data_IF_605606629453
#
_entry.id   IF_605606629453
#
_cell.length_a   1.000
_cell.length_b   1.000
_cell.length_c   1.000
_cell.angle_alpha   90.00
_cell.angle_beta   90.00
_cell.angle_gamma   90.00
#
_symmetry.space_group_name_H-M   'P 1'
#
loop_
_entity.id
_entity.type
_entity.pdbx_description
1 polymer ?
#
# COMPACT_ATOMS: atom_id res chain seq x y z
N UNK A 1 11.77 -24.47 33.00
CA UNK A 1 11.24 -24.08 31.28
C UNK A 1 10.12 -22.60 31.43
N UNK A 2 10.24 -22.34 30.40
CA UNK A 2 9.20 -21.12 29.52
C UNK A 2 9.18 -19.70 30.36
N UNK A 3 9.90 -19.18 29.75
CA UNK A 3 9.17 -17.26 29.68
C UNK A 3 9.99 -16.75 28.74
N UNK A 4 10.92 -16.94 27.81
CA UNK A 4 11.62 -15.92 27.29
C UNK A 4 11.40 -15.87 25.57
N UNK A 5 10.25 -17.10 25.22
CA UNK A 5 10.52 -17.26 23.59
C UNK A 5 8.94 -16.18 23.34
N UNK A 6 8.56 -15.13 24.34
CA UNK A 6 7.77 -14.67 23.53
C UNK A 6 7.90 -13.18 22.98
N UNK A 7 9.22 -12.27 22.82
CA UNK A 7 9.86 -11.02 22.41
C UNK A 7 10.24 -11.46 20.87
N UNK A 8 10.55 -12.53 20.98
CA UNK A 8 12.17 -12.71 19.52
C UNK A 8 11.19 -12.68 18.37
N UNK A 9 10.01 -13.43 18.13
CA UNK A 9 9.05 -13.13 16.94
C UNK A 9 8.84 -11.82 16.54
N UNK A 10 8.95 -10.64 17.65
CA UNK A 10 8.49 -9.56 17.06
C UNK A 10 9.67 -8.49 16.71
N UNK A 11 10.53 -9.21 16.31
CA UNK A 11 12.08 -8.49 15.41
C UNK A 11 11.81 -8.62 14.31
N UNK A 12 11.75 -10.01 13.74
CA UNK A 12 11.48 -10.44 12.18
C UNK A 12 9.98 -9.97 12.10
N UNK A 13 8.97 -9.92 12.93
CA UNK A 13 7.71 -9.20 12.62
C UNK A 13 8.32 -7.87 12.34
N UNK A 14 8.89 -6.88 13.21
CA UNK A 14 8.75 -5.69 13.23
C UNK A 14 9.49 -5.19 11.78
N UNK A 15 10.07 -5.92 10.91
CA UNK A 15 11.02 -5.48 9.43
C UNK A 15 9.78 -6.37 8.30
N UNK A 16 9.49 -7.36 9.07
CA UNK A 16 8.35 -8.26 7.97
C UNK A 16 6.68 -7.90 8.16
N UNK A 17 6.46 -7.00 8.73
CA UNK A 17 4.84 -6.68 9.27
C UNK A 17 4.94 -4.89 9.08
N UNK A 18 5.81 -4.36 9.23
CA UNK A 18 5.97 -2.68 9.17
C UNK A 18 6.25 -2.48 7.38
N UNK A 19 5.36 -2.85 6.69
CA UNK A 19 5.21 -2.13 5.87
C UNK A 19 3.98 -0.94 6.29
N UNK A 20 3.97 0.31 6.06
CA UNK A 20 4.06 1.67 6.67
C UNK A 20 2.70 2.02 7.27
N UNK A 21 2.46 2.17 8.50
CA UNK A 21 1.22 2.59 8.59
C UNK A 21 0.98 2.52 10.23
N UNK A 22 0.98 2.81 11.39
CA UNK A 22 0.74 2.39 12.26
C UNK A 22 0.73 3.46 13.84
N UNK A 23 0.75 4.78 13.42
CA UNK A 23 1.02 5.35 15.15
C UNK A 23 0.17 5.25 15.39
N UNK A 24 1.03 4.68 17.29
CA UNK A 24 -0.08 4.15 18.47
C UNK A 24 -0.75 5.62 19.30
N UNK A 25 -1.75 6.11 19.05
CA UNK A 25 -2.66 6.46 19.68
C UNK A 25 -3.05 6.77 21.45
N UNK A 26 -2.26 7.44 22.34
CA UNK A 26 -2.97 7.35 23.85
C UNK A 26 -3.92 8.85 23.90
N UNK A 27 -5.02 8.05 24.47
CA UNK A 27 -5.66 8.81 25.08
C UNK A 27 -5.39 10.28 25.76
N UNK A 28 -6.04 11.31 25.67
CA UNK A 28 -5.87 12.19 26.80
C UNK A 28 -7.66 13.50 26.04
N UNK A 29 -8.30 13.43 26.91
CA UNK A 29 -9.63 14.15 26.97
C UNK A 29 -9.26 15.86 27.20
N UNK A 30 -9.91 16.56 26.62
CA UNK A 30 -10.24 17.79 27.14
C UNK A 30 -11.34 18.71 26.19
N UNK A 31 -12.16 19.07 26.89
CA UNK A 31 -13.16 19.96 26.23
C UNK A 31 -12.75 21.50 26.16
N UNK A 32 -13.61 22.49 24.94
CA UNK A 32 -14.27 23.53 25.19
C UNK A 32 -14.81 24.20 23.54
N UNK A 33 -15.89 24.54 23.58
CA UNK A 33 -16.82 25.37 22.82
C UNK A 33 -16.34 26.47 22.36
N UNK A 34 -16.65 27.16 21.07
CA UNK A 34 -16.93 28.37 20.67
C UNK A 34 -16.88 28.67 18.96
N UNK A 35 -18.24 28.84 18.42
CA UNK A 35 -18.82 30.03 17.91
C UNK A 35 -18.13 30.62 17.70
N UNK A 36 -18.34 32.36 17.10
CA UNK A 36 -19.03 31.61 15.58
C UNK A 36 -18.94 32.77 14.23
N UNK A 37 -19.07 32.96 13.25
CA UNK A 37 -19.31 34.02 11.96
C UNK A 37 -18.38 35.19 11.73
N UNK A 38 -17.55 35.57 10.88
CA UNK A 38 -18.25 36.58 9.80
C UNK A 38 -16.99 36.81 8.66
N UNK A 39 -17.99 36.15 8.13
CA UNK A 39 -17.59 37.08 5.99
C UNK A 39 -17.69 38.36 5.91
N UNK A 40 -17.54 38.88 4.74
CA UNK A 40 -17.50 38.90 3.69
C UNK A 40 -16.33 40.28 2.84
N UNK A 41 -15.51 40.29 2.38
CA UNK A 41 -15.52 40.64 0.94
C UNK A 41 -14.20 40.59 0.25
N UNK A 42 -14.36 40.54 -1.18
CA UNK A 42 -13.02 40.40 -2.72
C UNK A 42 -13.49 42.09 -3.51
N UNK A 43 -12.90 42.68 -4.75
CA UNK A 43 -12.30 41.37 -5.04
C UNK A 43 -10.70 42.16 -5.60
N UNK A 44 -10.33 41.58 -6.55
CA UNK A 44 -8.98 41.35 -7.75
C UNK A 44 -7.62 41.76 -7.49
N UNK A 45 -6.67 41.06 -8.03
CA UNK A 45 -6.90 41.07 -9.79
C UNK A 45 -5.83 39.81 -10.02
N UNK A 46 -5.94 38.91 -11.30
CA UNK A 46 -5.49 37.90 -12.02
C UNK A 46 -4.13 38.64 -12.27
N UNK A 47 -3.52 37.53 -12.88
CA UNK A 47 -1.96 37.38 -12.91
C UNK A 47 -1.30 36.10 -13.29
N UNK A 48 -1.29 35.74 -14.47
CA UNK A 48 -0.47 34.90 -15.32
C UNK A 48 0.42 33.54 -14.54
N UNK A 49 -0.24 32.57 -14.14
CA UNK A 49 0.31 31.46 -14.41
C UNK A 49 2.36 30.85 -14.55
N UNK A 50 2.86 31.47 -13.59
CA UNK A 50 4.26 30.17 -14.28
C UNK A 50 4.22 29.37 -13.06
N UNK A 51 4.11 27.57 -13.37
CA UNK A 51 4.03 26.46 -12.33
C UNK A 51 6.13 26.29 -12.37
N UNK A 52 6.39 26.14 -11.13
CA UNK A 52 7.46 25.32 -10.94
C UNK A 52 7.16 23.96 -11.10
N UNK A 53 7.55 22.89 -11.88
CA UNK A 53 7.65 21.90 -11.46
C UNK A 53 8.95 21.46 -10.59
N UNK A 54 9.39 20.35 -9.76
CA UNK A 54 10.57 19.61 -8.74
C UNK A 54 10.31 19.73 -6.94
N UNK A 55 8.93 20.15 -6.52
CA UNK A 55 8.91 19.96 -5.02
C UNK A 55 8.74 18.12 -4.69
N UNK A 56 8.32 17.88 -5.37
CA UNK A 56 7.45 16.29 -5.55
C UNK A 56 9.21 15.17 -4.99
N UNK A 57 9.99 15.37 -5.97
CA UNK A 57 10.84 14.60 -6.18
C UNK A 57 12.11 14.56 -4.97
N UNK A 58 12.33 16.21 -4.81
CA UNK A 58 13.20 16.20 -3.55
C UNK A 58 12.77 15.77 -2.42
N UNK A 59 11.85 16.28 -1.80
CA UNK A 59 10.95 15.50 -0.64
C UNK A 59 10.97 13.51 -0.31
N UNK A 60 10.45 13.33 -1.74
CA UNK A 60 10.69 12.23 -1.92
C UNK A 60 12.29 11.56 -1.42
N UNK A 61 13.15 11.68 -2.06
CA UNK A 61 14.74 12.05 -1.73
C UNK A 61 15.19 11.84 -0.59
N UNK A 62 14.63 13.14 0.04
CA UNK A 62 15.29 13.37 1.26
C UNK A 62 14.42 12.66 2.56
N UNK A 63 13.23 11.79 2.60
CA UNK A 63 12.33 10.99 3.38
C UNK A 63 12.88 9.97 2.66
N UNK A 64 12.91 9.22 1.73
CA UNK A 64 13.95 8.32 1.42
C UNK A 64 15.61 7.92 2.22
N UNK A 65 15.82 8.99 2.40
CA UNK A 65 17.57 9.10 3.07
C UNK A 65 17.20 9.17 4.58
N UNK A 66 16.26 9.75 4.83
CA UNK A 66 16.24 9.76 6.53
C UNK A 66 16.02 8.20 6.99
N UNK A 67 14.60 7.69 6.05
CA UNK A 67 14.48 5.80 6.57
C UNK A 67 15.86 5.51 5.84
N UNK A 68 16.85 5.26 5.12
CA UNK A 68 17.73 4.51 5.10
C UNK A 68 18.71 5.07 6.31
N UNK A 69 19.09 6.28 6.68
CA UNK A 69 19.80 6.22 7.85
C UNK A 69 19.81 5.44 8.87
N UNK A 70 18.13 5.77 9.39
CA UNK A 70 17.62 4.98 10.66
C UNK A 70 17.62 3.60 10.42
N UNK A 71 17.37 2.62 8.97
CA UNK A 71 17.38 1.64 9.09
C UNK A 71 18.93 0.95 9.12
N UNK A 72 19.96 1.70 9.05
CA UNK A 72 21.51 1.40 9.00
C UNK A 72 21.85 1.37 11.00
N UNK A 73 21.08 2.48 11.14
CA UNK A 73 21.22 2.82 12.76
C UNK A 73 20.83 1.49 13.68
N UNK A 74 19.62 0.95 13.20
CA UNK A 74 19.10 0.15 13.99
C UNK A 74 20.01 -1.20 13.58
N UNK A 75 20.12 -1.47 12.28
CA UNK A 75 21.34 -2.99 11.67
C UNK A 75 22.51 -2.72 12.98
N UNK A 76 23.21 -1.41 12.57
CA UNK A 76 24.24 -1.32 13.69
C UNK A 76 23.92 -1.42 15.09
N UNK A 77 22.75 -1.35 15.68
CA UNK A 77 22.57 -1.43 17.25
C UNK A 77 22.46 -3.24 17.05
N UNK A 78 21.80 -3.69 16.18
CA UNK A 78 21.74 -5.36 16.29
C UNK A 78 22.64 -6.18 16.01
N UNK A 79 23.58 -5.50 15.04
CA UNK A 79 25.04 -6.51 15.08
C UNK A 79 25.49 -6.46 16.87
N UNK A 80 25.37 -5.60 17.62
CA UNK A 80 26.35 -5.55 18.93
C UNK A 80 25.39 -6.52 20.19
N UNK A 81 24.62 -6.95 19.60
CA UNK A 81 23.85 -8.25 20.19
C UNK A 81 23.82 -9.60 19.32
N UNK A 82 24.76 -10.08 19.47
CA UNK A 82 25.25 -11.72 18.67
C UNK A 82 23.93 -12.80 18.92
N UNK A 83 23.17 -12.58 19.45
CA UNK A 83 22.07 -13.63 19.86
C UNK A 83 21.24 -13.18 18.27
N UNK A 84 20.60 -11.81 18.41
CA UNK A 84 19.71 -10.98 17.55
C UNK A 84 20.14 -11.32 16.47
N UNK A 85 21.56 -10.88 16.01
CA UNK A 85 22.29 -10.44 14.44
C UNK A 85 22.33 -12.22 13.97
N UNK A 86 22.78 -12.92 15.18
CA UNK A 86 22.65 -14.63 14.51
C UNK A 86 21.41 -14.55 13.93
N UNK A 87 20.05 -14.28 15.10
CA UNK A 87 19.05 -15.09 14.10
C UNK A 87 18.53 -14.01 12.81
N UNK A 88 18.66 -12.71 13.14
CA UNK A 88 18.85 -12.15 11.64
C UNK A 88 19.31 -12.68 10.55
N UNK A 89 21.00 -13.37 10.40
CA UNK A 89 21.71 -13.52 9.35
C UNK A 89 21.39 -15.03 8.92
N UNK A 90 20.88 -15.76 10.07
CA UNK A 90 19.59 -17.05 9.23
C UNK A 90 18.95 -17.30 8.53
N UNK A 91 17.89 -15.61 9.13
CA UNK A 91 16.81 -15.56 8.08
C UNK A 91 17.30 -15.16 6.80
N UNK A 92 18.88 -13.77 6.43
CA UNK A 92 19.05 -13.47 5.49
C UNK A 92 19.46 -14.93 4.58
N UNK A 93 20.32 -16.06 4.88
CA UNK A 93 20.94 -17.17 4.42
C UNK A 93 19.70 -18.24 3.92
N UNK A 94 18.56 -17.87 4.94
CA UNK A 94 17.52 -18.34 4.20
C UNK A 94 16.77 -18.06 3.26
N UNK A 95 16.81 -16.47 3.60
CA UNK A 95 16.34 -15.83 1.62
C UNK A 95 17.35 -16.01 0.68
N UNK A 96 18.93 -15.54 0.63
CA UNK A 96 19.76 -15.98 -0.37
C UNK A 96 19.82 -17.19 -1.03
N UNK A 97 19.70 -18.48 -0.12
CA UNK A 97 19.27 -20.04 -0.67
C UNK A 97 17.80 -20.24 -0.93
N UNK A 98 16.63 -19.49 -0.61
CA UNK A 98 15.56 -19.93 -1.57
C UNK A 98 15.81 -19.22 -2.48
N UNK A 99 16.53 -17.90 -2.88
CA UNK A 99 16.73 -16.97 -4.00
C UNK A 99 17.57 -18.08 -5.36
N UNK A 100 18.26 -18.97 -4.29
CA UNK A 100 19.81 -19.40 -5.39
C UNK A 100 21.03 -19.33 -4.94
N UNK A 101 21.03 -18.25 -4.26
CA UNK A 101 22.88 -17.52 -4.20
C UNK A 101 23.45 -18.68 -3.43
N UNK A 102 23.29 -19.85 -2.81
CA UNK A 102 23.51 -20.18 -2.16
C UNK A 102 22.94 -21.24 -1.20
N UNK A 103 23.38 -22.70 -0.52
CA UNK A 103 22.86 -23.84 -0.47
C UNK A 103 23.58 -24.45 1.11
N UNK A 104 23.35 -23.69 1.98
CA UNK A 104 23.70 -23.90 3.30
C UNK A 104 25.01 -23.83 3.88
N UNK A 105 25.58 -24.29 4.85
CA UNK A 105 24.76 -24.51 5.96
C UNK A 105 23.91 -23.02 6.45
N UNK A 106 22.85 -22.97 7.12
CA UNK A 106 22.12 -22.31 7.81
C UNK A 106 22.70 -22.02 9.07
N UNK A 107 24.32 -21.37 9.22
CA UNK A 107 24.86 -21.07 10.31
C UNK A 107 24.45 -19.91 11.23
N UNK A 108 24.18 -19.32 10.61
CA UNK A 108 23.10 -17.68 11.36
C UNK A 108 24.68 -16.74 11.51
N UNK A 109 26.41 -17.32 10.66
CA UNK A 109 27.54 -16.36 10.45
C UNK A 109 27.58 -16.13 9.54
N UNK A 110 28.03 -14.53 9.68
CA UNK A 110 28.68 -14.05 8.11
C UNK A 110 30.12 -14.33 7.96
N UNK A 111 29.88 -15.79 7.34
CA UNK A 111 31.34 -16.37 6.79
C UNK A 111 31.42 -15.88 5.33
N UNK A 112 32.48 -16.74 5.35
CA UNK A 112 33.24 -15.94 3.65
C UNK A 112 31.76 -16.49 2.92
N UNK A 113 31.54 -17.86 2.65
CA UNK A 113 30.19 -18.62 1.85
C UNK A 113 29.16 -17.57 1.79
N UNK A 114 28.98 -17.11 2.81
CA UNK A 114 27.77 -15.79 2.99
C UNK A 114 27.98 -14.98 2.63
N UNK A 115 29.20 -14.47 2.89
CA UNK A 115 29.51 -12.89 2.13
C UNK A 115 29.43 -13.56 0.20
N UNK A 116 30.31 -14.32 0.09
CA UNK A 116 30.34 -14.37 -1.41
C UNK A 116 28.40 -14.39 -1.61
N UNK A 117 27.75 -15.07 -1.37
CA UNK A 117 26.32 -15.27 -1.78
C UNK A 117 25.86 -13.85 -2.06
N UNK A 118 25.63 -13.40 -0.84
CA UNK A 118 25.73 -11.77 -0.34
C UNK A 118 26.17 -11.11 -2.07
N UNK A 119 27.18 -11.18 -2.32
CA UNK A 119 28.03 -10.27 -3.11
C UNK A 119 26.85 -10.07 -4.89
N UNK A 120 26.91 -12.28 -5.00
CA UNK A 120 25.85 -12.37 -5.74
C UNK A 120 24.89 -11.74 -6.05
N UNK A 121 24.22 -11.79 -4.99
CA UNK A 121 22.60 -11.14 -5.14
C UNK A 121 22.89 -9.88 -4.89
N UNK A 122 23.77 -8.33 -4.04
CA UNK A 122 23.75 -7.75 -4.52
C UNK A 122 24.18 -7.05 -5.78
N UNK A 123 25.04 -7.74 -6.46
CA UNK A 123 25.29 -7.69 -8.14
C UNK A 123 24.34 -7.98 -8.98
N UNK A 124 23.82 -8.96 -8.70
CA UNK A 124 22.14 -9.07 -9.30
C UNK A 124 21.04 -8.50 -9.42
N UNK A 125 20.87 -7.51 -7.96
CA UNK A 125 19.86 -6.60 -7.72
C UNK A 125 20.46 -5.28 -7.94
N UNK A 126 21.69 -4.85 -8.72
CA UNK A 126 22.30 -3.40 -8.93
C UNK A 126 22.20 -3.11 -7.71
N UNK A 127 23.31 -3.66 -6.43
CA UNK A 127 23.56 -2.93 -5.35
C UNK A 127 25.18 -2.89 -5.49
N UNK A 128 25.68 -2.27 -4.55
CA UNK A 128 26.95 -2.29 -3.63
C UNK A 128 27.08 -3.69 -3.39
N UNK A 129 28.39 -4.43 -4.17
CA UNK A 129 28.82 -5.34 -4.10
C UNK A 129 29.53 -5.55 -2.86
N UNK A 130 29.51 -5.30 -1.73
CA UNK A 130 30.21 -5.31 -0.54
C UNK A 130 30.30 -6.50 -0.05
N UNK A 131 29.46 -7.80 -0.23
CA UNK A 131 29.20 -8.89 0.55
C UNK A 131 28.67 -9.23 2.12
N UNK A 132 28.66 -7.80 2.82
CA UNK A 132 28.11 -7.49 3.88
C UNK A 132 27.02 -7.17 4.18
N UNK A 133 26.40 -7.27 4.90
CA UNK A 133 24.74 -7.18 5.30
C UNK A 133 24.02 -5.50 5.59
N UNK A 134 24.16 -4.66 5.01
CA UNK A 134 23.54 -2.97 4.90
C UNK A 134 22.27 -3.38 4.89
N UNK A 135 21.54 -2.14 5.66
CA UNK A 135 19.96 -1.79 5.32
C UNK A 135 19.31 -2.00 3.71
N UNK A 136 20.16 -1.18 2.70
CA UNK A 136 19.73 -1.60 1.44
C UNK A 136 19.58 -2.76 1.11
N UNK A 137 20.67 -3.86 1.37
CA UNK A 137 20.52 -5.07 1.19
C UNK A 137 19.49 -5.92 1.86
N UNK A 138 19.24 -5.63 2.80
CA UNK A 138 18.41 -6.27 4.11
C UNK A 138 16.78 -6.11 3.43
N UNK A 139 17.00 -4.82 3.07
CA UNK A 139 15.80 -4.41 2.75
C UNK A 139 15.56 -5.08 1.31
N UNK A 140 15.68 -5.08 0.16
CA UNK A 140 15.85 -5.40 -1.13
C UNK A 140 15.66 -7.36 -0.97
N UNK A 141 16.31 -7.84 0.21
CA UNK A 141 15.96 -9.30 0.37
C UNK A 141 14.53 -9.21 0.99
N UNK A 142 14.23 -8.48 1.56
CA UNK A 142 12.81 -8.65 2.19
C UNK A 142 11.59 -8.41 1.18
N UNK A 143 11.92 -7.20 0.18
CA UNK A 143 10.81 -6.84 -0.89
C UNK A 143 10.77 -7.73 -2.03
N UNK A 144 11.82 -8.75 -1.85
CA UNK A 144 12.15 -9.88 -2.89
C UNK A 144 11.46 -10.82 -2.13
N UNK A 145 11.65 -11.44 -0.93
CA UNK A 145 10.47 -12.60 -0.49
C UNK A 145 9.43 -12.16 -0.19
N UNK A 146 8.71 -10.93 -0.12
CA UNK A 146 7.29 -10.54 0.09
C UNK A 146 6.81 -10.95 -1.68
N UNK A 147 7.45 -10.12 -2.81
CA UNK A 147 7.08 -10.36 -3.79
C UNK A 147 6.92 -11.95 -4.53
N UNK A 148 7.71 -12.59 -3.93
CA UNK A 148 7.64 -14.43 -4.18
C UNK A 148 6.43 -14.72 -3.83
N UNK A 149 6.05 -14.83 -2.39
CA UNK A 149 5.28 -14.67 -1.45
C UNK A 149 3.79 -14.47 -2.07
N UNK A 150 3.95 -13.33 -2.72
CA UNK A 150 2.41 -12.33 -2.93
C UNK A 150 1.40 -13.39 -3.32
N UNK A 151 0.32 -13.86 -2.91
CA UNK A 151 -0.83 -14.00 -3.69
C UNK A 151 -1.17 -13.40 -5.01
N UNK A 152 -1.41 -14.03 -6.06
CA UNK A 152 -2.02 -13.64 -6.74
C UNK A 152 -3.68 -13.88 -7.10
N UNK A 153 -4.46 -13.67 -6.50
CA UNK A 153 -5.76 -13.99 -6.57
C UNK A 153 -6.60 -13.72 -8.25
N UNK A 154 -7.39 -14.66 -8.38
CA UNK A 154 -7.93 -14.11 -9.33
C UNK A 154 -9.12 -13.13 -8.98
N UNK A 155 -9.45 -12.32 -10.05
CA UNK A 155 -10.26 -11.12 -9.74
C UNK A 155 -11.77 -11.60 -10.30
N UNK A 156 -12.41 -11.21 -10.05
CA UNK A 156 -13.89 -11.22 -10.76
C UNK A 156 -14.09 -9.93 -11.82
N UNK A 157 -14.60 -11.04 -13.03
CA UNK A 157 -15.08 -9.93 -13.85
C UNK A 157 -15.86 -8.76 -13.63
N UNK A 158 -15.70 -8.02 -15.02
CA UNK A 158 -16.50 -6.28 -14.64
C UNK A 158 -17.78 -6.72 -15.14
N UNK A 159 -18.86 -6.15 -14.24
CA UNK A 159 -20.04 -6.20 -14.62
C UNK A 159 -20.79 -4.91 -14.45
N UNK A 160 -21.70 -4.69 -15.79
CA UNK A 160 -22.60 -3.52 -15.64
C UNK A 160 -23.84 -3.62 -15.56
N UNK A 161 -24.65 -3.57 -14.70
CA UNK A 161 -26.14 -4.02 -14.73
C UNK A 161 -27.07 -2.36 -14.66
N UNK A 162 -27.50 -1.87 -15.54
CA UNK A 162 -27.96 -0.59 -15.51
C UNK A 162 -29.42 -0.53 -16.62
N UNK A 163 -29.70 -1.72 -16.62
CA UNK A 163 -31.28 -1.94 -17.40
C UNK A 163 -32.48 -1.59 -17.03
N UNK A 164 -32.65 -1.05 -15.49
CA UNK A 164 -33.10 -0.27 -14.58
C UNK A 164 -32.63 0.92 -14.28
N UNK A 165 -31.66 1.79 -14.50
CA UNK A 165 -31.18 2.61 -14.38
C UNK A 165 -31.77 4.02 -13.44
N UNK A 166 -32.90 4.38 -13.79
CA UNK A 166 -34.32 4.92 -12.86
C UNK A 166 -34.45 4.06 -11.69
N UNK A 167 -33.99 3.22 -11.30
CA UNK A 167 -34.60 2.20 -10.24
C UNK A 167 -33.20 1.73 -9.07
N UNK A 168 -32.62 0.87 -10.39
CA UNK A 168 -31.17 -0.07 -9.51
C UNK A 168 -30.30 0.18 -10.39
N UNK A 169 -29.15 0.37 -9.63
CA UNK A 169 -27.77 -0.50 -10.56
C UNK A 169 -27.13 -0.86 -9.80
N UNK A 170 -26.49 -2.12 -10.38
CA UNK A 170 -25.15 -2.74 -9.66
C UNK A 170 -24.20 -2.83 -10.46
N UNK A 171 -22.91 -2.28 -10.03
CA UNK A 171 -21.60 -2.81 -11.01
C UNK A 171 -20.28 -3.78 -9.95
N UNK A 172 -19.76 -4.64 -10.30
CA UNK A 172 -18.64 -5.46 -9.92
C UNK A 172 -17.82 -5.29 -10.83
N UNK A 173 -16.52 -5.17 -10.12
CA UNK A 173 -15.25 -5.31 -10.53
C UNK A 173 -13.97 -4.96 -9.60
N UNK A 174 -13.04 -4.82 -10.23
CA UNK A 174 -11.95 -4.17 -8.81
C UNK A 174 -11.16 -3.00 -9.10
N UNK A 175 -11.01 -2.26 -8.12
CA UNK A 175 -10.74 -1.19 -7.73
C UNK A 175 -9.21 -1.09 -8.37
N UNK A 176 -8.88 -0.25 -9.22
CA UNK A 176 -7.42 0.05 -9.57
C UNK A 176 -6.78 1.71 -9.91
N UNK A 177 -6.21 1.81 -8.78
CA UNK A 177 -5.47 3.46 -8.93
C UNK A 177 -5.20 3.98 -9.85
N UNK A 178 -5.76 4.77 -10.92
CA UNK A 178 -4.93 5.48 -11.90
C UNK A 178 -3.69 5.63 -12.59
N UNK A 179 -3.27 6.25 -10.91
CA UNK A 179 -1.48 7.00 -11.47
C UNK A 179 -0.78 6.46 -10.33
N UNK A 180 -0.06 5.35 -10.43
CA UNK A 180 0.65 5.15 -9.09
C UNK A 180 0.72 3.75 -9.37
N UNK A 181 1.03 3.02 -7.73
CA UNK A 181 1.33 1.63 -7.98
C UNK A 181 0.02 0.82 -7.48
N UNK A 182 -0.76 -0.08 -8.32
CA UNK A 182 -2.18 -0.34 -7.69
C UNK A 182 -1.60 -1.89 -7.30
N UNK A 183 -0.19 -1.90 -6.83
CA UNK A 183 -0.28 -3.66 -5.83
C UNK A 183 -0.83 -3.74 -4.59
N UNK A 184 -0.57 -2.91 -4.07
CA UNK A 184 -0.96 -2.48 -2.36
C UNK A 184 -2.35 -2.99 -2.34
N UNK A 185 -3.23 -2.68 -2.83
CA UNK A 185 -4.77 -3.24 -2.05
C UNK A 185 -5.81 -3.50 -3.03
N UNK A 186 -5.19 -5.13 -3.85
CA UNK A 186 -6.31 -5.61 -4.68
C UNK A 186 -7.68 -5.80 -4.19
N UNK A 187 -8.76 -4.89 -4.72
CA UNK A 187 -9.62 -4.41 -4.05
C UNK A 187 -10.77 -4.83 -4.92
N UNK A 188 -11.29 -5.80 -4.70
CA UNK A 188 -12.64 -6.22 -5.54
C UNK A 188 -13.75 -5.49 -4.77
N UNK A 189 -14.66 -5.33 -5.80
CA UNK A 189 -16.05 -4.66 -5.33
C UNK A 189 -17.39 -4.65 -5.88
N UNK A 190 -18.68 -5.05 -5.04
CA UNK A 190 -19.85 -5.07 -5.65
C UNK A 190 -20.10 -3.46 -5.07
N UNK A 191 -21.00 -3.08 -5.88
CA UNK A 191 -21.65 -1.56 -5.90
C UNK A 191 -22.99 -1.60 -6.65
N UNK A 192 -23.59 -1.20 -5.82
CA UNK A 192 -25.06 -1.21 -5.63
C UNK A 192 -25.86 -0.68 -5.41
N UNK A 193 -26.98 0.40 -6.36
CA UNK A 193 -27.09 2.06 -6.10
C UNK A 193 -29.05 1.80 -6.34
N UNK A 194 -29.35 2.52 -5.46
CA UNK A 194 -30.97 2.27 -5.04
C UNK A 194 -31.51 3.53 -5.23
N UNK A 195 -32.04 4.21 -6.47
CA UNK A 195 -32.74 5.44 -6.67
C UNK A 195 -33.76 5.54 -5.90
N UNK A 196 -34.84 4.99 -5.25
CA UNK A 196 -35.54 5.16 -4.23
C UNK A 196 -34.80 5.90 -2.84
N UNK A 197 -33.94 5.03 -2.19
CA UNK A 197 -33.21 5.20 -1.19
C UNK A 197 -32.59 6.27 -1.49
N UNK A 198 -31.88 7.34 -2.51
CA UNK A 198 -30.50 7.61 -2.94
C UNK A 198 -29.84 7.34 -2.17
N UNK A 199 -29.18 5.91 -2.76
CA UNK A 199 -27.99 5.45 -2.05
C UNK A 199 -27.35 4.61 -3.04
N UNK A 200 -25.97 4.80 -2.96
CA UNK A 200 -24.91 3.52 -3.42
C UNK A 200 -24.48 3.19 -2.14
N UNK A 201 -24.19 1.49 -2.18
CA UNK A 201 -23.56 0.99 -1.18
C UNK A 201 -22.35 0.11 -1.98
N UNK A 202 -21.04 0.74 -1.73
CA UNK A 202 -19.78 -0.11 -2.34
C UNK A 202 -19.28 -1.09 -1.57
N UNK A 203 -19.25 -2.52 -1.23
CA UNK A 203 -18.60 -3.65 -0.79
C UNK A 203 -17.88 -4.24 -1.24
N UNK A 204 -16.79 -3.71 -0.33
CA UNK A 204 -14.84 -4.06 -1.04
C UNK A 204 -14.66 -5.03 -0.04
N UNK A 205 -14.35 -5.91 -0.44
CA UNK A 205 -12.94 -6.59 -0.07
C UNK A 205 -11.35 -7.13 -0.52
N UNK A 206 -10.75 -6.92 0.49
CA UNK A 206 -9.27 -7.21 -0.13
C UNK A 206 -8.57 -7.93 0.62
N UNK A 207 -7.60 -8.56 0.52
CA UNK A 207 -6.65 -9.57 1.16
C UNK A 207 -5.30 -8.36 1.61
N UNK A 208 -5.46 -8.29 3.05
CA UNK A 208 -4.35 -8.05 3.74
C UNK A 208 -3.32 -8.78 3.98
N UNK A 209 -2.52 -8.46 4.61
CA UNK A 209 -0.92 -9.17 5.10
C UNK A 209 -0.24 -10.08 3.68
N UNK A 210 0.27 -9.93 3.24
CA UNK A 210 1.08 -10.41 1.83
C UNK A 210 1.80 -12.50 2.73
N UNK A 211 1.86 -12.27 4.07
CA UNK A 211 2.59 -13.77 4.44
C UNK A 211 1.09 -14.89 5.02
N UNK A 212 0.35 -14.21 5.58
CA UNK A 212 -0.97 -14.71 5.79
C UNK A 212 -2.15 -13.84 5.64
N UNK A 213 -2.40 -14.25 4.45
CA UNK A 213 -3.51 -12.98 3.74
C UNK A 213 -5.07 -13.19 4.97
N UNK A 214 -5.09 -12.58 4.99
CA UNK A 214 -6.70 -12.24 5.95
C UNK A 214 -7.43 -11.49 5.17
N UNK A 215 -8.72 -12.17 4.70
CA UNK A 215 -9.87 -10.97 4.16
C UNK A 215 -10.22 -9.66 4.92
N UNK A 216 -10.47 -8.58 4.45
CA UNK A 216 -10.27 -7.26 5.23
C UNK A 216 -11.53 -6.78 4.19
N UNK A 217 -12.66 -6.49 5.00
CA UNK A 217 -14.17 -6.34 4.25
C UNK A 217 -14.40 -4.79 4.38
N UNK A 218 -14.38 -4.01 4.02
CA UNK A 218 -15.32 -2.53 3.97
C UNK A 218 -16.41 -2.32 3.24
N UNK A 219 -17.51 -1.65 4.11
CA UNK A 219 -18.62 -0.83 3.30
C UNK A 219 -18.44 0.17 3.05
N UNK A 220 -18.71 1.47 2.16
CA UNK A 220 -18.62 2.92 1.68
C UNK A 220 -20.25 2.71 1.62
N UNK A 221 -20.63 3.48 2.52
CA UNK A 221 -22.94 4.12 2.05
C UNK A 221 -22.56 5.28 1.65
N UNK A 222 -22.63 5.34 0.01
CA UNK A 222 -22.81 6.89 -0.31
C UNK A 222 -24.47 7.46 -0.64
N UNK A 223 -24.92 8.53 -0.03
CA UNK A 223 -25.86 9.17 -0.08
C UNK A 223 -25.68 10.33 -1.83
N UNK A 224 -26.65 10.34 -2.43
CA UNK A 224 -26.56 10.12 -3.62
C UNK A 224 -26.87 12.25 -3.59
N UNK A 225 -25.92 12.78 -4.39
CA UNK A 225 -26.58 13.88 -4.34
C UNK A 225 -27.17 14.43 -5.79
N UNK A 226 -26.62 13.34 -7.10
CA UNK A 226 -27.06 13.76 -8.57
C UNK A 226 -27.16 12.21 -8.99
N UNK A 227 -28.44 12.41 -9.50
CA UNK A 227 -28.61 10.93 -10.35
C UNK A 227 -29.58 11.27 -11.74
N UNK A 228 -29.01 11.87 -12.69
CA UNK A 228 -29.79 11.99 -14.27
C UNK A 228 -29.71 10.55 -14.76
N UNK A 229 -30.12 10.48 -16.35
CA UNK A 229 -29.90 9.79 -17.39
C UNK A 229 -28.79 8.96 -17.64
N UNK A 230 -27.60 9.95 -17.17
CA UNK A 230 -26.16 9.33 -18.00
C UNK A 230 -25.43 9.08 -16.58
N UNK A 231 -25.30 9.78 -15.46
CA UNK A 231 -24.76 9.76 -14.04
C UNK A 231 -25.18 9.54 -13.14
N UNK A 232 -24.59 8.92 -11.96
CA UNK A 232 -24.79 9.00 -10.66
C UNK A 232 -23.48 9.38 -9.61
N UNK A 233 -23.94 10.42 -9.12
CA UNK A 233 -22.83 11.13 -8.41
C UNK A 233 -23.18 11.08 -6.90
N UNK A 234 -22.03 10.74 -5.81
CA UNK A 234 -22.19 10.86 -4.84
C UNK A 234 -22.02 12.52 -4.00
N UNK A 235 -23.07 12.38 -2.52
CA UNK A 235 -22.59 13.56 -1.87
C UNK A 235 -20.70 12.76 -0.91
N UNK A 236 -20.42 14.58 -0.54
CA UNK A 236 -18.64 13.43 -0.40
C UNK A 236 -19.34 12.62 1.38
N UNK A 237 -18.11 11.76 0.81
CA UNK A 237 -18.72 10.90 1.86
C UNK A 237 -17.17 10.68 2.87
N UNK A 238 -17.17 10.76 4.26
CA UNK A 238 -16.00 10.98 5.51
C UNK A 238 -16.25 9.99 6.37
N UNK A 239 -16.94 8.98 5.91
CA UNK A 239 -16.94 7.85 6.92
C UNK A 239 -15.54 6.93 7.18
N UNK A 240 -14.49 7.56 5.78
CA UNK A 240 -13.07 6.53 6.20
C UNK A 240 -12.08 8.14 6.90
N UNK A 241 -11.61 7.20 7.67
CA UNK A 241 -10.61 8.22 8.81
C UNK A 241 -9.54 8.52 7.82
N UNK A 242 -9.54 10.25 8.02
CA UNK A 242 -8.72 11.24 7.31
C UNK A 242 -8.74 11.41 5.94
N UNK A 243 -10.12 11.07 5.29
CA UNK A 243 -10.40 10.76 3.81
C UNK A 243 -11.68 11.12 3.39
N UNK A 244 -12.00 11.82 2.48
CA UNK A 244 -13.51 12.06 1.94
C UNK A 244 -13.14 11.55 0.30
N UNK A 245 -14.11 10.68 0.36
CA UNK A 245 -14.27 9.88 -0.95
C UNK A 245 -15.80 10.32 -1.64
N UNK A 246 -15.53 10.85 -3.09
CA UNK A 246 -16.74 11.09 -3.65
C UNK A 246 -16.87 9.89 -4.87
N UNK A 247 -17.93 8.84 -5.26
CA UNK A 247 -18.04 7.74 -5.74
C UNK A 247 -18.85 8.42 -7.56
N UNK A 248 -18.25 8.53 -8.42
CA UNK A 248 -19.20 8.65 -9.77
C UNK A 248 -19.24 7.51 -10.81
N UNK A 249 -20.40 7.62 -11.28
CA UNK A 249 -20.71 6.14 -12.20
C UNK A 249 -21.74 6.66 -13.59
N UNK A 250 -20.94 6.73 -14.51
CA UNK A 250 -21.50 7.23 -15.90
C UNK A 250 -21.83 5.64 -16.57
N UNK A 251 -23.30 6.02 -17.15
CA UNK A 251 -24.12 4.78 -17.90
C UNK A 251 -23.28 5.05 -19.19
N UNK A 252 -22.48 5.57 -20.20
CA UNK A 252 -22.45 5.51 -21.75
C UNK A 252 -20.97 6.77 -21.64
N UNK A 253 -19.70 6.49 -22.09
CA UNK A 253 -19.72 4.98 -21.46
C UNK A 253 -19.40 4.57 -20.66
N UNK A 254 -19.27 3.22 -19.78
CA UNK A 254 -19.75 3.09 -19.05
C UNK A 254 -18.32 2.84 -18.11
N UNK A 255 -18.12 3.69 -16.93
CA UNK A 255 -17.26 4.14 -16.07
C UNK A 255 -17.33 4.39 -14.86
N UNK A 256 -17.07 3.62 -13.90
CA UNK A 256 -16.72 3.85 -12.60
C UNK A 256 -15.48 4.18 -12.08
N UNK A 257 -15.93 5.67 -11.01
CA UNK A 257 -14.47 6.05 -10.30
C UNK A 257 -15.34 6.01 -8.74
N UNK A 258 -13.70 6.18 -7.84
CA UNK A 258 -13.39 6.94 -7.11
C UNK A 258 -12.76 7.97 -6.50
N UNK A 259 -13.13 9.00 -6.27
CA UNK A 259 -11.64 10.35 -5.98
C UNK A 259 -11.62 10.42 -4.32
N UNK A 260 -10.60 10.21 -3.93
CA UNK A 260 -10.33 9.82 -2.44
C UNK A 260 -9.38 11.55 -2.29
N UNK A 261 -9.71 12.03 -1.68
CA UNK A 261 -8.97 13.29 -0.45
C UNK A 261 -8.46 13.00 0.54
N UNK A 262 -7.55 12.70 0.49
CA UNK A 262 -6.91 12.38 1.74
C UNK A 262 -6.19 13.70 2.51
N UNK A 263 -6.72 14.00 4.18
CA UNK A 263 -6.58 15.44 4.63
C UNK A 263 -5.87 15.18 5.98
N UNK A 264 -5.38 16.04 5.52
CA UNK A 264 -4.41 16.49 7.03
C UNK A 264 -5.55 17.38 8.09
N UNK A 265 -5.67 16.78 9.08
CA UNK A 265 -6.68 17.46 9.73
C UNK A 265 -5.38 17.10 11.49
N UNK A 266 -6.36 18.04 12.25
CA UNK A 266 -5.80 18.28 13.84
C UNK A 266 -6.50 16.57 14.35
N UNK A 267 -5.45 16.07 15.53
CA UNK A 267 -6.07 14.88 16.08
C UNK A 267 -5.21 13.78 14.90
N UNK A 268 -6.29 12.48 15.06
CA UNK A 268 -5.33 11.33 14.32
C UNK A 268 -4.82 11.29 13.01
N UNK A 269 -5.23 12.58 12.14
CA UNK A 269 -4.69 13.14 11.15
C UNK A 269 -3.95 13.89 10.68
N UNK A 270 -2.85 14.51 11.63
CA UNK A 270 -2.26 15.10 11.74
C UNK A 270 -0.80 15.23 10.76
N UNK A 271 -0.39 13.88 10.88
CA UNK A 271 0.73 13.36 9.97
C UNK A 271 0.28 12.90 8.69
N UNK A 272 -0.78 13.01 8.54
CA UNK A 272 -1.49 12.15 6.95
C UNK A 272 -1.04 13.34 5.99
N UNK A 273 0.04 12.76 4.95
CA UNK A 273 0.63 13.80 4.07
C UNK A 273 -1.08 14.12 3.45
N UNK A 274 -1.53 15.54 2.81
CA UNK A 274 -2.75 14.97 2.06
C UNK A 274 -2.22 15.08 0.65
N UNK A 275 -3.22 14.30 -0.06
CA UNK A 275 -3.15 13.79 -1.55
C UNK A 275 -4.15 13.32 -2.01
N UNK A 276 -4.67 13.43 -3.34
CA UNK A 276 -6.15 13.35 -3.85
C UNK A 276 -5.55 12.07 -4.95
N UNK A 277 -6.21 10.75 -4.61
CA UNK A 277 -6.18 9.99 -5.92
C UNK A 277 -7.46 9.42 -6.46
N UNK A 278 -7.24 8.94 -7.33
CA UNK A 278 -8.31 8.78 -8.29
C UNK A 278 -8.20 7.11 -8.57
N UNK A 279 -9.63 6.25 -8.46
CA UNK A 279 -9.59 4.61 -8.25
C UNK A 279 -10.63 5.02 -9.43
N UNK A 280 -9.77 3.73 -10.09
CA UNK A 280 -11.20 3.11 -11.86
C UNK A 280 -11.33 1.53 -10.99
N UNK A 281 -12.99 1.53 -11.41
CA UNK A 281 -13.23 -0.20 -11.30
C UNK A 281 -13.04 -0.13 -12.92
N UNK A 282 -12.41 -1.90 -12.70
CA UNK A 282 -11.92 -2.61 -13.91
C UNK A 282 -12.25 -3.82 -13.71
N UNK A 283 -11.86 -4.72 -14.63
CA UNK A 283 -12.24 -5.85 -15.24
C UNK A 283 -10.93 -6.98 -14.66
N UNK A 284 -11.39 -7.50 -13.62
CA UNK A 284 -10.34 -7.72 -12.80
C UNK A 284 -9.69 -8.88 -13.44
N UNK A 285 -9.96 -9.99 -14.49
CA UNK A 285 -9.44 -11.24 -15.11
C UNK A 285 -7.73 -10.22 -16.00
N UNK A 286 -8.62 -8.65 -16.06
CA UNK A 286 -7.49 -7.91 -17.35
C UNK A 286 -5.90 -7.93 -15.94
N UNK A 287 -6.48 -7.14 -14.54
CA UNK A 287 -5.71 -7.16 -13.62
C UNK A 287 -4.83 -8.25 -13.49
N UNK A 288 -5.66 -8.94 -12.99
CA UNK A 288 -4.89 -10.64 -12.81
C UNK A 288 -4.05 -11.25 -13.63
N UNK A 289 -4.09 -10.92 -15.18
CA UNK A 289 -2.90 -10.81 -16.31
C UNK A 289 -1.58 -10.17 -16.06
N UNK A 290 -2.01 -8.74 -15.47
CA UNK A 290 -0.87 -7.71 -15.22
C UNK A 290 -0.24 -8.11 -14.24
N UNK A 291 -1.07 -8.51 -13.05
CA UNK A 291 0.04 -8.96 -11.85
C UNK A 291 0.69 -10.30 -12.31
N UNK A 292 -0.08 -11.39 -12.62
CA UNK A 292 0.84 -12.55 -12.80
C UNK A 292 1.90 -12.30 -13.99
N UNK A 293 1.88 -11.26 -14.85
CA UNK A 293 3.25 -11.51 -15.98
C UNK A 293 4.08 -10.52 -14.81
N UNK A 294 3.53 -9.35 -14.32
CA UNK A 294 5.10 -8.82 -13.30
C UNK A 294 5.73 -9.65 -12.04
N UNK A 295 4.73 -11.02 -11.33
CA UNK A 295 5.27 -11.76 -10.69
C UNK A 295 6.17 -12.68 -11.65
N UNK A 296 5.92 -12.79 -12.29
CA UNK A 296 6.57 -13.83 -12.91
C UNK A 296 8.19 -13.26 -13.83
N UNK A 297 7.84 -12.09 -13.55
CA UNK A 297 8.97 -11.07 -14.51
C UNK A 297 10.19 -11.09 -13.01
N UNK A 298 9.44 -10.83 -12.08
CA UNK A 298 10.07 -10.51 -10.85
C UNK A 298 10.91 -11.98 -10.32
N UNK A 299 10.14 -12.60 -10.60
CA UNK A 299 10.57 -14.26 -10.39
C UNK A 299 11.70 -14.66 -10.73
N UNK A 300 11.85 -13.98 -11.94
CA UNK A 300 13.04 -14.43 -12.82
C UNK A 300 14.28 -13.44 -12.53
N UNK A 301 14.31 -12.19 -12.55
CA UNK A 301 14.80 -11.35 -12.01
C UNK A 301 15.77 -11.82 -10.22
N UNK A 302 14.70 -11.91 -9.69
CA UNK A 302 15.04 -12.57 -7.87
C UNK A 302 16.14 -13.61 -7.81
N UNK A 303 15.23 -14.87 -9.16
CA UNK A 303 15.84 -16.44 -8.39
C UNK A 303 17.00 -16.32 -9.52
N UNK A 304 18.19 -16.92 -9.01
CA UNK A 304 19.25 -16.88 -10.01
C UNK A 304 19.43 -19.37 -9.79
N UNK A 305 18.32 -19.22 -11.23
CA UNK A 305 18.38 -20.59 -11.59
C UNK A 305 19.51 -20.98 -12.48
N UNK A 306 20.07 -22.25 -11.81
CA UNK A 306 21.55 -22.97 -12.64
C UNK A 306 21.16 -22.88 -13.40
N UNK A 307 21.13 -22.80 -14.61
CA UNK A 307 21.01 -23.70 -15.92
C UNK A 307 21.93 -25.04 -15.87
#
# INVERSE_FOLDING_TARGET
MSQHTGNLVGLMALYVFMGIGTVLFSNGSGFASGEELNTPHSPKKSSESSSPPSSQSAQTDAAKMSLEKKGQEELEALRKKPDEFRTLMTGVQIFLGRFGYGVGPYTGNLDETTKQALKAYQKNSGLSQTGDLDFPTLKHLTEDDRLLNRVVPFLPPQTFHDQEWGQWVEVQGSWMLKEGNTDEVLQTSRITCMKEFKRCIDSTASLVNANVPQLKVHTHVYDIQEWDDANIVSAPYDGEACAVSILRISRNPPLVTRFLSLQNKPGPCAQVQAEDRQYVLEDGPKIYQILRMQKAEAIQQILQVTK
#
